data_IF_210443504739
#
_entry.id   IF_210443504739
#
_cell.length_a   1.000
_cell.length_b   1.000
_cell.length_c   1.000
_cell.angle_alpha   90.00
_cell.angle_beta   90.00
_cell.angle_gamma   90.00
#
_symmetry.space_group_name_H-M   'P 1'
#
loop_
_entity.id
_entity.type
_entity.pdbx_description
1 polymer ?
#
# COMPACT_ATOMS: atom_id res chain seq x y z
N UNK A 1 6.39 -4.89 -11.64
CA UNK A 1 5.93 -4.16 -11.43
C UNK A 1 7.50 -3.05 -10.84
N UNK A 2 7.49 -1.60 -11.45
CA UNK A 2 8.70 -1.36 -11.91
C UNK A 2 8.93 -0.38 -10.43
N UNK A 3 9.86 -1.01 -9.54
CA UNK A 3 10.83 -0.50 -8.32
C UNK A 3 11.21 0.79 -8.44
N UNK A 4 11.27 1.47 -9.12
CA UNK A 4 12.31 2.80 -9.24
C UNK A 4 10.80 3.31 -9.38
N UNK A 5 9.50 2.98 -10.16
CA UNK A 5 8.68 3.84 -9.87
C UNK A 5 8.35 4.68 -8.27
N UNK A 6 8.68 6.28 -8.69
CA UNK A 6 8.60 6.82 -7.66
C UNK A 6 7.27 6.87 -6.52
N UNK A 7 6.36 6.26 -7.76
CA UNK A 7 4.46 5.99 -6.78
C UNK A 7 4.92 5.27 -5.90
N UNK A 8 5.74 3.75 -6.23
CA UNK A 8 5.76 2.62 -5.06
C UNK A 8 6.78 2.76 -4.27
N UNK A 9 7.86 3.34 -4.61
CA UNK A 9 8.93 3.39 -3.26
C UNK A 9 8.34 4.04 -2.13
N UNK A 10 7.66 4.99 -2.40
CA UNK A 10 6.80 5.69 -1.03
C UNK A 10 6.45 4.91 -0.14
N UNK A 11 5.31 4.06 -0.79
CA UNK A 11 4.91 3.00 0.30
C UNK A 11 5.18 2.04 0.36
N UNK A 12 6.66 1.69 0.04
CA UNK A 12 7.50 0.90 -0.10
C UNK A 12 8.47 1.21 1.09
N UNK A 13 8.18 2.21 1.98
CA UNK A 13 9.13 2.73 3.28
C UNK A 13 9.92 3.68 3.19
N UNK A 14 10.23 3.88 1.32
CA UNK A 14 11.43 4.97 1.11
C UNK A 14 10.73 6.43 1.62
N UNK A 15 12.01 7.27 2.10
CA UNK A 15 11.87 8.87 2.24
C UNK A 15 12.85 9.18 1.90
N UNK A 16 12.25 10.47 1.03
CA UNK A 16 13.44 11.52 0.54
C UNK A 16 13.53 12.73 0.95
N UNK A 17 14.36 13.24 1.79
CA UNK A 17 14.23 14.88 2.11
C UNK A 17 15.62 15.51 2.56
N UNK A 18 15.59 17.03 2.94
CA UNK A 18 16.60 17.85 2.96
C UNK A 18 16.78 18.47 4.03
N UNK A 19 17.83 18.46 4.54
CA UNK A 19 18.02 18.73 5.70
C UNK A 19 19.57 20.28 5.39
N UNK A 20 19.25 21.16 6.53
CA UNK A 20 20.54 21.92 6.24
C UNK A 20 21.57 21.11 6.93
N UNK A 21 22.83 21.44 7.17
CA UNK A 21 24.16 21.16 7.81
C UNK A 21 24.40 21.11 9.05
N UNK A 22 23.77 21.77 9.94
CA UNK A 22 23.87 22.45 10.83
C UNK A 22 22.77 21.35 11.89
N UNK A 23 22.24 20.63 10.97
CA UNK A 23 21.13 19.28 11.80
C UNK A 23 21.52 18.27 11.56
N UNK A 24 22.78 17.94 11.24
CA UNK A 24 23.55 16.83 10.46
C UNK A 24 24.94 16.79 11.29
N UNK A 25 25.25 15.77 12.20
CA UNK A 25 26.13 15.13 12.69
C UNK A 25 27.84 15.29 12.22
N UNK A 26 28.28 16.25 12.52
CA UNK A 26 29.65 16.80 11.61
C UNK A 26 30.72 15.57 11.40
N UNK A 27 30.91 14.77 12.04
CA UNK A 27 31.41 13.70 12.50
C UNK A 27 30.68 12.35 10.21
N UNK A 28 29.88 12.93 10.85
CA UNK A 28 28.48 11.61 10.04
C UNK A 28 29.28 12.76 8.70
N UNK A 29 29.22 13.83 8.53
CA UNK A 29 29.50 15.04 7.18
C UNK A 29 31.16 14.71 6.67
N UNK A 30 31.50 14.22 7.82
CA UNK A 30 33.18 13.71 7.38
C UNK A 30 33.54 12.44 6.41
N UNK A 31 32.70 11.41 6.26
CA UNK A 31 33.15 10.12 5.51
C UNK A 31 32.75 10.60 4.35
N UNK A 32 32.90 10.02 3.51
CA UNK A 32 33.06 10.05 2.00
C UNK A 32 31.76 9.36 1.12
N UNK A 33 31.01 8.60 1.48
CA UNK A 33 29.71 8.10 0.88
C UNK A 33 29.25 7.02 2.06
N UNK A 34 28.06 7.27 2.54
CA UNK A 34 27.25 6.43 3.78
C UNK A 34 26.45 5.87 3.08
N UNK A 35 26.45 4.28 3.12
CA UNK A 35 24.92 3.49 3.05
C UNK A 35 25.00 3.15 4.99
N UNK A 36 24.88 3.63 5.58
CA UNK A 36 24.51 3.33 7.43
C UNK A 36 23.02 2.18 7.33
N UNK A 37 24.05 1.52 7.60
CA UNK A 37 22.62 0.01 8.09
C UNK A 37 22.10 -0.44 9.47
N UNK A 38 21.02 -0.68 9.65
CA UNK A 38 20.32 -1.01 10.81
C UNK A 38 20.11 0.31 11.85
N UNK A 39 19.89 1.46 11.56
CA UNK A 39 19.30 2.69 12.06
C UNK A 39 18.19 2.07 12.76
N UNK A 40 17.84 3.61 13.52
CA UNK A 40 16.87 3.80 14.51
C UNK A 40 16.45 5.33 14.92
N UNK A 41 15.22 5.05 15.19
CA UNK A 41 14.69 7.00 15.10
C UNK A 41 14.49 6.60 16.66
N UNK A 42 14.75 7.83 17.41
CA UNK A 42 14.18 8.58 18.46
C UNK A 42 13.41 9.29 18.62
N UNK A 43 12.36 9.29 18.88
CA UNK A 43 11.12 10.26 19.05
C UNK A 43 11.46 10.99 20.31
N UNK A 44 11.84 12.65 20.21
CA UNK A 44 12.53 13.19 21.34
C UNK A 44 11.40 14.32 21.86
N UNK A 45 10.21 14.12 22.85
CA UNK A 45 9.81 14.85 23.68
C UNK A 45 10.42 16.41 23.81
N UNK A 46 9.78 17.25 23.58
CA UNK A 46 10.16 18.51 23.64
C UNK A 46 9.33 19.90 24.78
N UNK A 47 9.76 20.13 25.21
CA UNK A 47 9.41 21.12 26.61
C UNK A 47 7.97 21.91 26.40
N UNK A 48 7.52 22.36 27.07
CA UNK A 48 6.59 23.61 26.78
C UNK A 48 5.47 23.32 26.15
N UNK A 49 4.97 22.40 25.63
CA UNK A 49 3.92 21.33 24.48
C UNK A 49 4.61 21.70 22.69
N UNK A 50 5.95 22.02 22.81
CA UNK A 50 6.37 21.83 21.29
C UNK A 50 6.33 20.88 20.76
N UNK A 51 6.23 20.33 19.20
CA UNK A 51 6.64 19.36 18.56
C UNK A 51 7.73 18.68 18.71
N UNK A 52 7.53 16.81 19.13
CA UNK A 52 8.32 16.40 19.14
C UNK A 52 9.83 16.88 18.14
N UNK A 53 10.96 16.46 18.53
CA UNK A 53 12.03 16.13 17.41
C UNK A 53 12.20 14.57 17.15
N UNK A 54 12.54 14.32 15.66
CA UNK A 54 13.13 13.31 15.82
C UNK A 54 14.73 12.80 15.04
N UNK A 55 15.18 12.15 16.28
CA UNK A 55 16.81 12.10 15.97
C UNK A 55 16.95 10.81 16.11
N UNK A 56 17.75 10.44 14.45
CA UNK A 56 18.28 9.37 13.66
C UNK A 56 19.72 9.07 14.23
N UNK A 57 19.79 7.30 14.81
CA UNK A 57 21.04 6.98 15.44
C UNK A 57 21.45 5.93 14.17
N UNK A 58 22.85 5.51 14.06
CA UNK A 58 23.12 4.13 13.92
C UNK A 58 23.18 3.14 14.80
N UNK A 59 23.34 1.94 14.44
CA UNK A 59 23.35 0.92 15.35
C UNK A 59 23.81 0.65 16.67
N UNK A 60 25.11 1.28 16.32
CA UNK A 60 25.87 1.98 17.97
C UNK A 60 26.20 3.17 18.20
N UNK A 61 24.67 4.03 18.03
CA UNK A 61 24.27 4.85 18.97
C UNK A 61 24.71 6.26 18.56
N UNK A 62 25.51 6.66 17.23
CA UNK A 62 26.19 7.25 16.99
C UNK A 62 24.44 8.74 16.35
N UNK A 63 24.62 9.67 16.82
CA UNK A 63 23.59 10.59 16.11
C UNK A 63 24.19 10.73 14.64
N UNK A 64 23.03 10.50 13.71
CA UNK A 64 23.41 10.83 12.36
C UNK A 64 21.99 12.36 11.88
N UNK A 65 21.43 12.60 12.32
CA UNK A 65 20.84 13.73 12.21
C UNK A 65 19.00 14.01 13.48
N UNK A 66 19.57 15.24 13.39
CA UNK A 66 18.16 15.58 14.42
C UNK A 66 17.18 16.75 13.59
N UNK A 67 16.27 16.16 13.59
CA UNK A 67 14.89 16.52 12.66
C UNK A 67 13.82 17.20 13.40
N UNK A 68 14.18 18.83 13.48
CA UNK A 68 12.89 19.32 14.09
C UNK A 68 12.02 19.59 13.53
N UNK A 69 10.53 19.92 14.18
CA UNK A 69 9.15 20.84 13.65
C UNK A 69 9.64 21.78 13.06
N UNK A 70 10.50 22.46 12.66
CA UNK A 70 10.64 23.75 11.62
C UNK A 70 10.87 23.27 10.07
N UNK A 71 11.98 22.01 10.21
CA UNK A 71 12.25 21.34 9.03
C UNK A 71 11.08 20.49 8.33
N UNK A 72 10.05 21.33 8.05
CA UNK A 72 8.52 20.80 7.63
C UNK A 72 8.52 19.75 6.59
N UNK A 73 9.37 19.50 5.76
CA UNK A 73 9.19 19.00 4.52
C UNK A 73 9.76 17.54 5.47
N UNK A 74 11.21 17.45 5.80
CA UNK A 74 11.92 16.10 6.62
C UNK A 74 10.97 16.02 7.42
N UNK A 75 10.04 16.58 8.18
CA UNK A 75 9.32 16.16 9.65
C UNK A 75 8.02 15.45 9.06
N UNK A 76 7.35 16.16 7.97
CA UNK A 76 6.25 15.09 7.37
C UNK A 76 6.57 13.70 6.98
N UNK A 77 8.10 14.00 6.49
CA UNK A 77 8.57 12.74 5.72
C UNK A 77 8.95 11.53 6.78
N UNK A 78 9.48 12.01 7.77
CA UNK A 78 10.09 10.83 9.68
C UNK A 78 8.70 11.13 10.23
N UNK A 79 7.82 11.42 10.13
CA UNK A 79 7.29 10.94 10.85
C UNK A 79 6.16 9.25 10.72
N UNK A 80 5.91 9.21 9.19
CA UNK A 80 5.54 8.48 8.76
C UNK A 80 6.30 6.94 9.14
N UNK A 81 7.40 7.21 9.74
CA UNK A 81 8.62 5.92 9.20
C UNK A 81 8.94 5.77 11.10
N UNK A 82 8.57 6.93 11.68
CA UNK A 82 9.61 7.36 13.45
C UNK A 82 9.11 5.68 13.80
N UNK A 83 8.46 5.02 13.95
CA UNK A 83 8.21 3.84 14.75
C UNK A 83 8.99 2.52 14.21
N UNK A 84 9.70 2.68 13.06
CA UNK A 84 9.86 1.53 12.17
C UNK A 84 11.64 1.47 12.32
N UNK A 85 12.01 0.39 12.47
CA UNK A 85 13.48 0.13 12.07
C UNK A 85 13.91 0.73 10.85
N UNK A 86 14.87 1.41 10.86
CA UNK A 86 15.66 2.02 9.41
C UNK A 86 17.10 0.61 8.46
N UNK A 87 16.72 0.16 7.84
CA UNK A 87 17.25 -0.73 7.15
C UNK A 87 18.52 0.14 6.14
N UNK A 88 18.38 0.99 5.89
CA UNK A 88 19.52 2.47 5.22
C UNK A 88 18.88 3.92 5.19
N UNK A 89 20.30 4.09 5.50
CA UNK A 89 20.01 5.94 5.45
C UNK A 89 21.18 6.12 4.45
N UNK A 90 20.74 7.10 3.30
CA UNK A 90 21.99 8.14 2.49
C UNK A 90 22.12 9.22 2.81
N UNK A 91 23.41 9.71 2.65
CA UNK A 91 23.47 11.24 3.08
C UNK A 91 24.04 11.54 1.87
N UNK A 92 23.76 12.85 1.12
CA UNK A 92 24.95 13.65 0.04
C UNK A 92 24.66 15.51 0.21
N UNK A 93 25.43 15.81 -0.15
CA UNK A 93 25.02 17.32 -0.66
C UNK A 93 24.62 17.66 -1.28
N UNK A 94 23.82 18.47 -1.53
CA UNK A 94 23.47 19.08 -3.15
C UNK A 94 23.97 20.04 -4.06
N UNK A 95 24.26 19.64 -4.97
CA UNK A 95 25.12 20.51 -6.04
C UNK A 95 24.58 22.17 -6.35
N UNK A 96 23.46 22.28 -5.51
CA UNK A 96 22.94 23.77 -5.96
C UNK A 96 23.76 24.58 -5.15
N UNK A 97 24.81 24.16 -3.84
CA UNK A 97 25.88 25.12 -3.66
C UNK A 97 24.90 25.84 -2.51
N UNK A 98 23.80 25.52 -1.88
CA UNK A 98 23.26 25.73 -0.71
C UNK A 98 24.18 24.78 0.70
N UNK A 99 24.19 24.95 1.62
CA UNK A 99 24.45 24.28 2.39
C UNK A 99 23.34 22.73 3.26
N UNK A 100 23.09 22.48 2.63
CA UNK A 100 21.80 21.19 2.34
C UNK A 100 22.10 20.58 1.57
N UNK A 101 21.50 19.33 2.59
CA UNK A 101 21.66 17.73 2.40
C UNK A 101 20.66 17.12 1.84
N UNK A 102 20.52 16.03 0.77
CA UNK A 102 19.66 15.12 0.75
C UNK A 102 20.24 14.43 1.33
N UNK A 103 18.74 13.85 2.47
CA UNK A 103 18.68 12.47 3.06
C UNK A 103 17.68 11.13 2.40
N UNK A 104 18.14 10.32 2.18
CA UNK A 104 17.54 8.94 1.78
C UNK A 104 17.50 7.85 2.84
N UNK A 105 16.22 7.78 3.28
CA UNK A 105 15.73 6.62 4.15
C UNK A 105 15.10 5.64 3.23
N UNK A 106 15.19 4.34 3.73
CA UNK A 106 14.20 2.98 3.78
C UNK A 106 14.31 2.26 5.14
N UNK A 107 12.63 2.48 5.33
CA UNK A 107 12.23 1.83 6.43
C UNK A 107 12.57 0.12 6.49
N UNK A 108 12.27 -0.86 7.29
CA UNK A 108 12.27 -2.16 6.91
C UNK A 108 10.71 -2.45 7.30
N UNK A 109 10.33 -2.65 6.58
CA UNK A 109 8.47 -2.92 6.52
C UNK A 109 8.48 -4.71 6.41
N UNK A 110 9.61 -5.56 6.51
CA UNK A 110 9.17 -6.70 6.59
C UNK A 110 8.52 -7.33 8.22
N UNK A 111 7.78 -8.11 7.96
CA UNK A 111 6.73 -8.35 9.36
C UNK A 111 7.81 -8.26 10.57
N UNK A 112 7.20 -7.59 11.53
CA UNK A 112 7.50 -7.55 12.48
C UNK A 112 6.72 -8.41 13.45
N UNK A 113 5.62 -8.72 12.95
CA UNK A 113 4.82 -9.74 14.13
C UNK A 113 4.16 -11.03 12.52
N UNK A 114 4.94 -12.06 13.72
CA UNK A 114 4.04 -13.43 13.19
C UNK A 114 2.22 -13.05 13.36
N UNK A 115 1.81 -12.81 12.35
CA UNK A 115 0.47 -12.63 12.61
C UNK A 115 -0.17 -14.75 12.62
N UNK A 116 -0.76 -14.26 13.77
CA UNK A 116 -1.17 -15.44 14.52
C UNK A 116 -2.53 -16.27 13.49
N UNK A 117 -3.21 -15.52 12.29
CA UNK A 117 -3.64 -15.68 11.06
C UNK A 117 -3.48 -14.66 9.98
N UNK A 118 -2.49 -14.62 9.38
CA UNK A 118 -1.84 -14.07 8.32
C UNK A 118 -3.29 -14.36 7.19
N UNK A 119 -3.80 -13.44 6.36
CA UNK A 119 -4.45 -13.46 5.28
C UNK A 119 -3.83 -13.32 3.88
N UNK A 120 -4.13 -14.41 3.60
CA UNK A 120 -3.49 -15.35 2.36
C UNK A 120 -3.33 -14.34 1.11
N UNK A 121 -4.20 -13.81 1.02
CA UNK A 121 -4.38 -12.78 -0.28
C UNK A 121 -5.57 -11.80 -0.15
N UNK A 122 -5.75 -10.93 -0.39
CA UNK A 122 -6.42 -9.63 -0.73
C UNK A 122 -6.21 -8.83 -2.17
N UNK A 123 -7.34 -8.70 -2.49
CA UNK A 123 -7.61 -7.63 -3.97
C UNK A 123 -8.00 -6.17 -3.27
N UNK A 124 -7.18 -5.17 -3.76
CA UNK A 124 -7.50 -3.87 -3.47
C UNK A 124 -8.14 -3.39 -5.11
N UNK A 125 -9.07 -2.34 -4.54
CA UNK A 125 -9.49 -0.75 -5.63
C UNK A 125 -10.15 -0.27 -5.02
N UNK A 126 -9.41 0.89 -5.99
CA UNK A 126 -10.05 2.43 -5.83
C UNK A 126 -10.73 3.08 -6.51
N UNK A 127 -11.71 3.93 -6.06
CA UNK A 127 -12.55 5.26 -6.96
C UNK A 127 -12.05 6.34 -6.11
N UNK A 128 -11.52 7.50 -7.50
CA UNK A 128 -11.02 8.79 -6.82
C UNK A 128 -11.92 9.57 -7.37
N UNK A 129 -11.47 10.86 -7.00
CA UNK A 129 -12.12 12.23 -7.50
C UNK A 129 -11.26 12.55 -8.79
N UNK A 130 -9.95 12.08 -9.11
CA UNK A 130 -9.40 12.31 -10.52
C UNK A 130 -8.02 11.34 -10.67
N UNK A 131 -6.87 11.02 -10.95
CA UNK A 131 -5.75 10.37 -11.27
C UNK A 131 -4.69 11.11 -11.28
N UNK A 132 -4.49 12.37 -10.10
CA UNK A 132 -3.58 12.96 -9.49
C UNK A 132 -3.17 12.49 -7.84
N UNK A 133 -2.93 11.19 -7.32
CA UNK A 133 -3.19 11.48 -6.02
C UNK A 133 -2.42 12.49 -5.02
N UNK A 134 -1.75 12.89 -5.48
CA UNK A 134 -1.19 14.44 -4.86
C UNK A 134 -2.38 15.59 -4.95
N UNK A 135 -3.36 15.83 -5.43
CA UNK A 135 -4.54 16.59 -5.87
C UNK A 135 -6.32 15.96 -5.25
N UNK A 136 -5.68 14.89 -6.03
CA UNK A 136 -7.52 13.58 -6.06
C UNK A 136 -7.29 13.09 -4.59
N UNK A 137 -8.27 12.77 -4.44
CA UNK A 137 -9.02 12.06 -2.96
C UNK A 137 -9.62 10.45 -3.77
N UNK A 138 -9.67 9.18 -2.74
CA UNK A 138 -10.65 8.14 -2.38
C UNK A 138 -11.47 8.42 -2.40
N UNK A 139 -12.95 8.34 -2.54
CA UNK A 139 -13.89 8.26 -2.85
C UNK A 139 -14.42 6.79 -2.69
N UNK A 140 -14.23 5.60 -2.60
CA UNK A 140 -14.30 4.74 -2.32
C UNK A 140 -12.68 3.52 -2.34
N UNK A 141 -13.35 2.81 -1.69
CA UNK A 141 -11.87 1.89 -1.21
C UNK A 141 -12.50 0.29 -1.11
N UNK A 142 -12.33 -0.62 -1.73
CA UNK A 142 -12.76 -1.88 -1.30
C UNK A 142 -11.31 -3.15 -1.14
N UNK A 143 -11.52 -3.95 -0.27
CA UNK A 143 -11.04 -4.74 0.10
C UNK A 143 -11.61 -6.15 -0.04
N UNK A 144 -11.04 -7.22 -0.65
CA UNK A 144 -11.88 -8.36 -0.12
C UNK A 144 -10.61 -9.69 -0.47
N UNK A 145 -10.65 -10.38 -0.15
CA UNK A 145 -9.80 -11.73 0.45
C UNK A 145 -9.71 -12.40 -0.87
N UNK A 146 -9.10 -13.34 -0.60
CA UNK A 146 -8.43 -14.53 -1.85
C UNK A 146 -9.81 -15.37 -1.72
N UNK A 147 -11.17 -15.46 -1.01
CA UNK A 147 -12.05 -16.19 -1.81
C UNK A 147 -13.33 -15.68 -2.44
N UNK A 148 -13.22 -14.13 -2.45
CA UNK A 148 -13.91 -12.84 -2.56
C UNK A 148 -14.68 -12.48 -1.72
N UNK A 149 -14.73 -12.82 0.05
CA UNK A 149 -15.57 -12.00 0.71
C UNK A 149 -14.98 -10.75 0.78
N UNK A 150 -16.04 -9.79 0.97
CA UNK A 150 -15.60 -8.39 1.26
C UNK A 150 -14.95 -8.24 2.70
N UNK A 151 -13.82 -7.66 3.07
CA UNK A 151 -13.30 -7.22 4.11
C UNK A 151 -13.25 -5.66 4.14
N UNK A 152 -13.53 -4.61 3.66
CA UNK A 152 -13.55 -3.75 3.62
C UNK A 152 -14.49 -3.43 2.13
N UNK A 153 -15.26 -2.19 2.08
CA UNK A 153 -16.62 -1.39 1.25
C UNK A 153 -17.09 -0.42 1.36
N UNK A 154 -16.55 0.51 1.36
CA UNK A 154 -16.68 1.97 1.87
C UNK A 154 -16.64 2.83 1.10
N UNK A 155 -17.32 3.91 1.42
CA UNK A 155 -17.75 5.50 0.28
C UNK A 155 -17.54 6.46 1.70
N UNK A 156 -16.13 7.51 0.90
CA UNK A 156 -15.43 8.36 1.84
C UNK A 156 -16.35 9.48 1.09
N UNK A 157 -16.24 10.91 2.25
CA UNK A 157 -16.13 11.92 1.91
C UNK A 157 -14.88 12.63 1.67
N UNK A 158 -14.86 13.32 0.43
CA UNK A 158 -13.44 14.01 -0.05
C UNK A 158 -12.92 15.24 1.45
N UNK A 159 -11.86 15.52 1.40
CA UNK A 159 -11.37 16.85 2.82
C UNK A 159 -11.19 18.09 2.17
N UNK A 160 -11.03 17.60 0.81
CA UNK A 160 -10.04 19.03 -0.09
C UNK A 160 -10.86 19.63 -1.10
N UNK A 161 -11.07 18.02 -1.95
CA UNK A 161 -11.66 17.90 -3.36
C UNK A 161 -13.53 18.52 -3.41
N UNK A 162 -13.81 19.16 -3.93
CA UNK A 162 -15.11 19.61 -3.91
C UNK A 162 -16.00 19.82 -5.10
N UNK A 163 -15.04 19.04 -5.96
CA UNK A 163 -15.70 18.59 -7.57
C UNK A 163 -14.80 17.60 -8.65
N UNK A 164 -15.78 16.53 -8.88
CA UNK A 164 -14.89 15.57 -9.82
C UNK A 164 -15.90 14.47 -10.80
N UNK A 165 -16.79 15.88 -11.73
CA UNK A 165 -17.30 15.91 -12.34
C UNK A 165 -16.79 14.84 -13.26
N UNK A 166 -15.63 15.02 -14.22
CA UNK A 166 -15.30 13.49 -15.08
C UNK A 166 -15.11 12.62 -14.42
N UNK A 167 -14.28 12.34 -13.44
CA UNK A 167 -14.47 10.72 -12.68
C UNK A 167 -15.60 10.06 -11.98
N UNK A 168 -16.74 11.07 -11.81
CA UNK A 168 -18.36 10.48 -11.70
C UNK A 168 -18.97 10.37 -12.88
N UNK A 169 -18.60 10.66 -14.27
CA UNK A 169 -19.11 10.26 -15.46
C UNK A 169 -18.77 8.57 -15.28
N UNK A 170 -17.71 8.12 -15.11
CA UNK A 170 -16.73 6.72 -14.77
C UNK A 170 -17.52 6.15 -13.58
N UNK A 171 -17.32 5.98 -12.90
CA UNK A 171 -17.67 5.67 -11.04
C UNK A 171 -19.41 5.94 -10.81
N UNK A 172 -19.50 7.07 -11.41
CA UNK A 172 -21.05 7.63 -10.96
C UNK A 172 -21.54 7.94 -9.28
N UNK A 173 -20.50 8.18 -8.53
CA UNK A 173 -19.72 8.28 -7.34
C UNK A 173 -20.32 9.74 -7.41
N UNK A 174 -21.79 10.45 -6.97
CA UNK A 174 -21.97 11.51 -6.70
C UNK A 174 -21.49 12.25 -5.62
N UNK A 175 -21.42 13.86 -5.38
CA UNK A 175 -21.71 14.53 -4.19
C UNK A 175 -22.42 13.81 -2.96
N UNK A 176 -23.94 13.86 -3.74
CA UNK A 176 -24.50 13.56 -2.57
C UNK A 176 -24.36 11.98 -2.20
N UNK A 177 -24.25 11.27 -2.68
CA UNK A 177 -24.14 10.27 -2.20
C UNK A 177 -22.66 9.65 -0.91
N UNK A 178 -21.90 11.10 -1.40
CA UNK A 178 -20.70 10.83 -0.04
C UNK A 178 -20.91 12.17 1.04
N UNK A 179 -21.47 13.42 0.48
CA UNK A 179 -21.86 13.92 1.56
C UNK A 179 -21.51 13.74 3.41
N UNK A 180 -22.34 12.51 3.72
CA UNK A 180 -22.27 12.07 4.50
C UNK A 180 -21.58 11.20 5.32
N UNK A 181 -20.37 10.68 4.54
CA UNK A 181 -19.42 9.31 4.73
C UNK A 181 -18.48 9.93 5.72
N UNK A 182 -17.64 9.56 6.31
CA UNK A 182 -16.82 9.52 7.12
C UNK A 182 -15.62 9.96 5.54
N UNK A 183 -14.67 11.01 6.26
CA UNK A 183 -13.16 10.82 5.70
C UNK A 183 -12.36 9.27 5.34
N UNK A 184 -11.44 9.12 4.64
CA UNK A 184 -10.98 8.06 4.37
C UNK A 184 -10.06 8.00 5.84
N UNK A 185 -9.28 9.01 5.81
CA UNK A 185 -8.33 9.08 7.01
C UNK A 185 -8.83 8.23 8.54
N UNK A 186 -10.44 8.20 8.41
CA UNK A 186 -11.25 6.99 9.87
C UNK A 186 -10.78 5.84 10.07
N UNK A 187 -10.51 5.20 8.62
CA UNK A 187 -10.30 3.83 8.10
C UNK A 187 -8.88 3.36 8.27
N UNK A 188 -7.82 4.49 8.16
CA UNK A 188 -6.58 4.30 7.99
C UNK A 188 -5.74 3.34 8.55
N UNK A 189 -6.12 2.82 10.05
CA UNK A 189 -5.34 2.15 10.96
C UNK A 189 -6.14 0.98 10.28
N UNK A 190 -7.22 0.43 9.94
CA UNK A 190 -8.04 -0.78 9.60
C UNK A 190 -7.22 -1.12 8.41
N UNK A 191 -7.12 -0.16 7.52
CA UNK A 191 -6.56 -0.43 6.16
C UNK A 191 -5.12 -0.89 6.08
N UNK A 192 -4.45 -0.67 7.05
CA UNK A 192 -2.97 -0.96 7.51
C UNK A 192 -2.91 -2.07 7.89
N UNK A 193 -3.73 -2.18 9.58
CA UNK A 193 -3.83 -3.63 9.81
C UNK A 193 -4.05 -4.62 8.78
N UNK A 194 -4.64 -4.57 7.96
CA UNK A 194 -5.14 -5.47 6.78
C UNK A 194 -4.40 -5.67 5.73
N UNK A 195 -3.74 -4.23 5.58
CA UNK A 195 -2.35 -4.64 4.22
C UNK A 195 -0.93 -5.72 4.98
N UNK A 196 -0.98 -4.97 6.72
CA UNK A 196 -0.21 -5.99 7.40
C UNK A 196 0.07 -7.61 7.36
N UNK A 197 -1.02 -7.76 7.69
CA UNK A 197 -1.94 -9.28 7.67
C UNK A 197 -1.87 -9.68 6.43
N UNK A 198 -1.69 -9.48 5.27
CA UNK A 198 -1.82 -9.70 3.77
C UNK A 198 0.01 -10.19 3.36
N UNK A 199 -0.47 -11.57 2.91
CA UNK A 199 1.04 -12.15 2.61
C UNK A 199 1.03 -11.68 0.85
N UNK A 200 0.19 -11.69 0.36
CA UNK A 200 -0.46 -11.24 -0.90
C UNK A 200 -0.63 -10.21 -1.12
N UNK A 201 -1.01 -9.34 -2.33
CA UNK A 201 -1.71 -7.81 -2.40
C UNK A 201 -1.83 -8.04 -3.88
N UNK A 202 -3.06 -8.39 -4.36
CA UNK A 202 -3.52 -8.26 -5.60
C UNK A 202 -3.91 -6.73 -6.01
N UNK A 203 -3.94 -6.44 -6.68
CA UNK A 203 -4.34 -4.95 -7.80
C UNK A 203 -4.12 -4.93 -9.07
N UNK A 204 -5.43 -4.30 -9.76
CA UNK A 204 -4.94 -4.28 -11.24
C UNK A 204 -4.66 -2.91 -11.53
N UNK A 205 -3.21 -3.14 -12.18
CA UNK A 205 -2.44 -1.18 -12.74
C UNK A 205 -1.94 -0.76 -11.26
N UNK A 206 -1.46 -2.04 -10.54
CA UNK A 206 -0.89 -1.47 -8.86
C UNK A 206 -0.62 0.04 -9.13
N UNK A 207 -0.06 0.62 -9.72
CA UNK A 207 1.16 1.94 -9.16
C UNK A 207 -0.06 2.95 -8.98
N UNK A 208 -1.55 2.85 -9.71
CA UNK A 208 -2.21 3.87 -8.89
C UNK A 208 -3.02 3.88 -7.60
N UNK A 209 -3.19 3.07 -7.20
CA UNK A 209 -3.83 2.47 -6.13
C UNK A 209 -2.93 2.59 -4.80
N UNK A 210 -1.65 2.25 -5.06
CA UNK A 210 -0.54 2.10 -4.23
C UNK A 210 -0.11 3.64 -4.21
N UNK A 211 -0.30 4.57 -5.18
CA UNK A 211 0.14 6.14 -5.05
C UNK A 211 -1.11 6.76 -4.05
N UNK A 212 -2.31 6.46 -4.37
CA UNK A 212 -3.44 6.93 -2.91
C UNK A 212 -2.81 6.49 -1.87
N UNK A 213 -2.65 5.52 -1.72
CA UNK A 213 -2.45 4.87 -0.68
C UNK A 213 -1.59 5.22 0.08
N UNK A 214 -0.15 5.67 -0.43
CA UNK A 214 0.47 6.30 -0.26
C UNK A 214 0.45 7.62 0.59
N UNK A 215 -0.46 8.53 -0.19
CA UNK A 215 -0.30 9.68 0.30
C UNK A 215 -1.73 9.49 1.50
N UNK A 216 -2.37 8.83 1.62
CA UNK A 216 -2.61 8.76 3.08
C UNK A 216 -1.81 8.35 4.08
N UNK A 217 -0.55 8.11 3.78
CA UNK A 217 0.80 7.95 4.88
C UNK A 217 0.76 5.78 5.17
N UNK A 218 -0.02 4.92 4.88
CA UNK A 218 0.04 4.07 5.05
C UNK A 218 1.53 3.15 4.06
N UNK A 219 1.66 2.29 4.85
CA UNK A 219 2.59 1.46 4.30
C UNK A 219 2.83 -0.07 3.82
N UNK A 220 3.69 -0.57 2.44
CA UNK A 220 3.79 -1.56 2.16
C UNK A 220 4.52 -2.23 1.56
N UNK A 221 4.95 -3.52 2.00
CA UNK A 221 6.13 -4.38 1.68
C UNK A 221 5.27 -4.53 0.47
N UNK A 222 6.10 -3.76 -0.89
CA UNK A 222 5.68 -4.23 -2.27
C UNK A 222 5.97 -5.04 -2.96
N UNK A 223 6.88 -6.19 -2.27
CA UNK A 223 7.42 -7.12 -2.33
C UNK A 223 6.06 -8.43 -2.24
N UNK A 224 5.14 -7.88 -1.41
CA UNK A 224 3.90 -8.93 -1.61
C UNK A 224 3.07 -8.31 -2.78
N UNK A 225 3.00 -7.37 -3.40
CA UNK A 225 2.52 -7.02 -4.40
C UNK A 225 2.38 -7.48 -5.58
N UNK A 226 1.35 -8.03 -6.25
CA UNK A 226 0.60 -8.81 -7.33
C UNK A 226 0.06 -7.45 -8.12
N UNK A 227 1.20 -6.66 -9.63
CA UNK A 227 0.20 -6.43 -10.64
C UNK A 227 -0.79 -7.08 -11.63
N UNK A 228 -2.15 -7.58 -11.26
CA UNK A 228 -2.67 -8.17 -12.57
C UNK A 228 -2.66 -8.13 -13.52
N UNK A 229 -3.05 -6.42 -14.18
CA UNK A 229 -2.96 -6.08 -15.72
C UNK A 229 -1.36 -6.67 -16.10
N UNK A 230 -0.16 -6.65 -15.64
CA UNK A 230 1.06 -6.59 -16.28
C UNK A 230 0.85 -7.93 -15.88
N UNK A 231 0.72 -9.30 -15.44
CA UNK A 231 0.80 -10.34 -15.24
C UNK A 231 -0.21 -11.13 -15.83
N UNK A 232 -1.20 -10.55 -16.22
CA UNK A 232 -2.46 -10.59 -17.66
C UNK A 232 -2.24 -10.03 -19.12
N UNK A 233 -1.38 -9.12 -18.90
CA UNK A 233 -1.08 -8.83 -20.02
C UNK A 233 0.12 -9.33 -20.99
N UNK A 234 1.43 -9.49 -20.15
CA UNK A 234 2.13 -9.96 -20.75
C UNK A 234 2.12 -11.54 -20.72
N UNK A 235 1.77 -11.94 -20.22
CA UNK A 235 1.32 -13.79 -19.88
C UNK A 235 0.45 -14.23 -21.49
N UNK A 236 -0.69 -13.33 -21.75
CA UNK A 236 -1.88 -13.66 -22.71
C UNK A 236 -1.16 -13.07 -23.75
N UNK A 237 -1.40 -11.31 -23.69
CA UNK A 237 -1.90 -10.69 -24.94
C UNK A 237 -0.23 -10.08 -25.17
N UNK A 238 1.35 -10.32 -24.62
CA UNK A 238 2.25 -9.46 -24.91
C UNK A 238 2.14 -7.87 -24.90
N UNK A 239 1.76 -7.50 -23.72
CA UNK A 239 1.16 -6.21 -23.65
C UNK A 239 1.67 -5.65 -21.96
N UNK A 240 2.16 -4.59 -21.81
CA UNK A 240 2.46 -3.98 -20.87
C UNK A 240 0.72 -3.14 -20.29
N UNK A 241 -0.14 -3.06 -20.99
CA UNK A 241 -1.65 -2.54 -21.05
C UNK A 241 -2.75 -3.59 -21.25
N UNK A 242 -3.71 -4.31 -20.41
CA UNK A 242 -5.00 -4.57 -21.10
C UNK A 242 -5.94 -4.33 -20.06
N UNK A 243 -6.85 -4.06 -20.80
CA UNK A 243 -8.11 -2.97 -19.95
C UNK A 243 -9.08 -4.63 -18.87
N UNK A 244 -9.24 -3.96 -17.73
CA UNK A 244 -9.72 -5.13 -16.98
C UNK A 244 -11.30 -5.94 -17.44
N UNK A 245 -11.66 -5.04 -17.86
CA UNK A 245 -13.16 -5.86 -18.93
C UNK A 245 -13.02 -6.42 -19.56
N UNK A 246 -11.74 -6.03 -20.42
CA UNK A 246 -11.13 -7.02 -21.75
C UNK A 246 -11.09 -8.30 -20.86
N UNK A 247 -10.12 -8.54 -20.01
CA UNK A 247 -9.29 -9.67 -19.30
C UNK A 247 -10.74 -10.56 -18.77
N UNK A 248 -11.39 -9.89 -18.00
CA UNK A 248 -12.47 -10.77 -17.09
C UNK A 248 -13.43 -11.07 -18.23
N UNK A 249 -13.83 -10.76 -19.38
CA UNK A 249 -14.76 -11.45 -20.08
C UNK A 249 -13.93 -12.41 -20.84
N UNK A 250 -12.40 -12.39 -21.25
CA UNK A 250 -12.35 -13.35 -21.59
C UNK A 250 -11.52 -14.59 -20.81
N UNK A 251 -11.79 -14.45 -19.55
CA UNK A 251 -12.06 -15.44 -18.25
C UNK A 251 -13.03 -15.82 -18.03
N UNK A 252 -14.26 -15.18 -18.64
CA UNK A 252 -15.61 -15.68 -19.06
C UNK A 252 -16.08 -14.98 -17.22
N UNK A 253 -15.75 -13.72 -16.92
CA UNK A 253 -16.23 -12.95 -16.15
C UNK A 253 -16.65 -11.61 -16.78
N UNK A 254 -18.14 -11.36 -16.07
CA UNK A 254 -19.03 -9.82 -16.84
C UNK A 254 -19.17 -9.50 -15.33
N UNK A 255 -19.66 -8.34 -15.42
CA UNK A 255 -19.39 -7.41 -14.32
C UNK A 255 -19.84 -6.07 -14.77
N UNK A 256 -20.29 -5.05 -13.60
CA UNK A 256 -20.31 -3.80 -13.87
C UNK A 256 -19.43 -3.43 -13.15
N UNK A 257 -18.37 -2.78 -14.41
CA UNK A 257 -17.37 -2.02 -14.32
C UNK A 257 -17.49 -0.78 -13.51
N UNK A 258 -16.35 0.00 -12.73
CA UNK A 258 -16.11 1.49 -12.30
C UNK A 258 -16.95 1.31 -11.19
N UNK A 259 -16.70 0.31 -9.84
CA UNK A 259 -17.14 0.01 -8.60
C UNK A 259 -16.27 -0.74 -8.21
N UNK A 260 -15.39 -0.08 -7.26
CA UNK A 260 -14.14 -0.90 -6.51
C UNK A 260 -14.53 -2.42 -6.38
N UNK A 261 -15.76 -2.60 -5.75
CA UNK A 261 -16.01 -4.04 -5.18
C UNK A 261 -16.12 -4.77 -6.55
N UNK A 262 -17.23 -4.44 -7.09
CA UNK A 262 -16.74 -5.15 -8.31
C UNK A 262 -15.84 -5.58 -9.44
N UNK A 263 -14.98 -4.33 -9.39
CA UNK A 263 -13.76 -4.42 -9.86
C UNK A 263 -12.13 -5.06 -9.08
N UNK A 264 -12.58 -4.70 -7.56
CA UNK A 264 -11.89 -5.96 -6.95
C UNK A 264 -12.47 -8.01 -7.28
N UNK A 265 -13.62 -7.78 -7.42
CA UNK A 265 -13.93 -9.91 -7.73
C UNK A 265 -13.58 -9.98 -9.42
N UNK A 266 -13.56 -9.06 -10.32
CA UNK A 266 -12.90 -9.31 -11.37
C UNK A 266 -11.83 -9.43 -11.45
N UNK A 267 -10.69 -8.35 -10.85
CA UNK A 267 -9.28 -8.39 -10.86
C UNK A 267 -9.23 -9.80 -9.76
N UNK A 268 -9.86 -9.94 -8.89
CA UNK A 268 -9.43 -12.13 -8.20
C UNK A 268 -9.26 -13.14 -9.35
N UNK A 269 -10.73 -12.98 -10.06
CA UNK A 269 -10.82 -13.96 -11.29
C UNK A 269 -9.40 -13.90 -12.43
N UNK A 270 -9.39 -12.81 -12.77
CA UNK A 270 -8.45 -12.55 -13.98
C UNK A 270 -7.00 -13.10 -13.15
N UNK A 271 -6.84 -12.94 -11.52
CA UNK A 271 -5.69 -13.20 -10.99
C UNK A 271 -5.59 -14.54 -11.21
N UNK A 272 -6.60 -15.50 -10.94
CA UNK A 272 -7.00 -16.85 -10.84
C UNK A 272 -6.53 -17.93 -12.24
N UNK A 273 -6.96 -17.14 -12.85
CA UNK A 273 -6.42 -17.29 -14.47
C UNK A 273 -4.72 -16.87 -14.72
N UNK A 274 -4.10 -15.97 -14.45
CA UNK A 274 -2.78 -15.43 -14.51
C UNK A 274 -2.40 -16.82 -13.34
N UNK A 275 -2.74 -17.19 -12.29
CA UNK A 275 -1.94 -18.12 -11.77
C UNK A 275 -2.38 -19.86 -12.23
N UNK A 276 -2.93 -19.75 -12.52
CA UNK A 276 -3.41 -21.14 -13.59
C UNK A 276 -2.46 -21.38 -14.34
N UNK A 277 -2.15 -20.40 -14.88
CA UNK A 277 -1.45 -20.42 -16.44
C UNK A 277 -0.02 -20.62 -16.27
N UNK A 278 0.60 -19.79 -14.94
CA UNK A 278 1.66 -19.80 -14.44
C UNK A 278 2.18 -21.18 -13.99
N UNK A 279 1.17 -22.24 -13.04
CA UNK A 279 1.56 -23.15 -12.81
C UNK A 279 1.66 -24.33 -13.95
N UNK A 280 0.64 -24.04 -14.51
CA UNK A 280 1.14 -24.69 -16.07
C UNK A 280 2.18 -25.15 -17.14
N UNK A 281 2.90 -23.59 -16.96
CA UNK A 281 4.32 -23.62 -17.52
C UNK A 281 5.39 -23.93 -16.64
N UNK A 282 4.83 -24.77 -14.62
CA UNK A 282 6.11 -25.07 -14.17
C UNK A 282 5.78 -26.40 -13.79
N UNK A 283 5.36 -27.25 -14.37
CA UNK A 283 4.98 -28.50 -14.64
C UNK A 283 6.00 -29.06 -15.74
N UNK A 284 7.06 -30.03 -15.63
CA UNK A 284 7.79 -30.39 -15.96
C UNK A 284 6.88 -31.35 -17.37
N UNK A 285 7.58 -31.26 -18.74
CA UNK A 285 7.05 -32.14 -19.87
C UNK A 285 6.38 -33.37 -19.91
N UNK A 286 6.95 -34.09 -18.32
CA UNK A 286 6.38 -35.39 -18.68
C UNK A 286 4.59 -35.51 -17.70
N UNK A 287 3.70 -35.73 -17.98
CA UNK A 287 2.92 -36.23 -17.54
C UNK A 287 1.23 -36.59 -18.24
N UNK A 288 1.18 -37.27 -18.80
CA UNK A 288 -0.59 -37.28 -19.82
C UNK A 288 -1.44 -37.48 -18.59
N UNK A 289 -2.29 -36.69 -18.39
CA UNK A 289 -3.45 -36.82 -17.08
C UNK A 289 -4.56 -37.57 -17.55
N UNK A 290 -4.66 -38.70 -16.57
CA UNK A 290 -5.81 -39.62 -16.67
C UNK A 290 -6.57 -38.85 -15.93
N UNK A 291 -7.70 -38.89 -16.76
CA UNK A 291 -9.43 -38.15 -16.07
C UNK A 291 -9.19 -38.71 -14.56
N UNK A 292 -10.10 -37.64 -13.55
CA UNK A 292 -10.78 -38.15 -12.68
C UNK A 292 -12.16 -37.20 -12.90
N UNK A 293 -13.29 -37.74 -12.38
CA UNK A 293 -14.99 -37.05 -12.75
C UNK A 293 -15.00 -36.56 -11.20
N UNK A 294 -15.81 -35.28 -11.95
CA UNK A 294 -16.23 -34.81 -10.54
C UNK A 294 -17.11 -35.68 -9.40
N UNK A 295 -16.76 -36.13 -8.01
CA UNK A 295 -17.60 -36.21 -7.14
C UNK A 295 -18.32 -34.65 -6.47
N UNK A 296 -19.44 -34.84 -6.29
CA UNK A 296 -20.29 -33.93 -6.12
C UNK A 296 -20.14 -33.76 -4.59
N UNK A 297 -19.80 -32.43 -4.10
CA UNK A 297 -19.67 -31.90 -2.99
C UNK A 297 -21.19 -30.80 -1.97
N UNK A 298 -21.78 -31.44 -1.83
CA UNK A 298 -23.05 -30.87 -0.67
C UNK A 298 -22.46 -29.56 0.31
N UNK A 299 -22.13 -28.46 0.39
CA UNK A 299 -21.88 -27.30 0.95
C UNK A 299 -23.12 -26.85 1.82
N UNK A 300 -23.03 -27.24 3.03
CA UNK A 300 -24.01 -26.50 4.40
C UNK A 300 -23.30 -25.25 4.32
N UNK A 301 -24.42 -24.53 4.26
CA UNK A 301 -24.35 -22.82 4.69
C UNK A 301 -24.07 -22.74 6.53
N UNK A 302 -22.80 -22.12 6.26
CA UNK A 302 -22.67 -21.70 7.95
C UNK A 302 -23.08 -20.25 8.06
N UNK A 303 -23.22 -20.12 9.14
CA UNK A 303 -24.07 -18.38 9.01
C UNK A 303 -22.38 -17.49 9.02
N UNK A 304 -22.55 -16.43 8.46
CA UNK A 304 -21.56 -15.83 8.06
C UNK A 304 -21.58 -14.42 8.47
N UNK A 305 -22.44 -14.29 9.94
CA UNK A 305 -22.77 -13.07 10.93
C UNK A 305 -21.82 -13.28 11.94
N UNK A 306 -21.21 -14.74 12.44
CA UNK A 306 -20.55 -14.76 13.41
C UNK A 306 -19.29 -14.08 13.27
N UNK A 307 -18.30 -14.04 12.35
CA UNK A 307 -17.21 -13.99 11.60
C UNK A 307 -16.87 -12.57 12.20
N UNK A 308 -17.85 -11.49 11.55
CA UNK A 308 -17.42 -10.14 11.48
C UNK A 308 -17.53 -9.66 12.55
N UNK A 309 -18.77 -10.12 13.68
CA UNK A 309 -18.77 -9.70 14.76
C UNK A 309 -17.47 -10.02 15.97
N UNK A 310 -16.88 -11.31 15.73
CA UNK A 310 -15.46 -11.52 16.42
C UNK A 310 -14.07 -11.04 16.06
N UNK A 311 -14.09 -10.72 14.93
CA UNK A 311 -13.26 -9.40 14.09
C UNK A 311 -13.78 -8.07 14.35
N UNK A 312 -14.45 -7.41 14.75
CA UNK A 312 -14.59 -6.40 15.58
C UNK A 312 -14.70 -6.42 17.02
N UNK A 313 -15.22 -7.45 18.07
CA UNK A 313 -14.71 -7.79 18.95
C UNK A 313 -12.96 -8.16 19.90
N UNK A 314 -12.42 -8.44 18.66
CA UNK A 314 -11.17 -8.75 18.74
C UNK A 314 -10.61 -7.38 18.59
N UNK A 315 -10.73 -6.74 17.60
CA UNK A 315 -10.12 -5.01 17.59
C UNK A 315 -10.45 -4.65 18.90
N UNK A 316 -11.56 -4.17 19.35
CA UNK A 316 -11.91 -3.13 20.73
C UNK A 316 -11.21 -4.16 21.57
N UNK A 317 -10.66 -5.33 22.33
CA UNK A 317 -9.68 -5.64 23.02
C UNK A 317 -8.53 -5.07 23.30
N UNK A 318 -7.90 -5.10 21.88
CA UNK A 318 -6.57 -4.59 21.76
C UNK A 318 -6.62 -3.25 21.81
N UNK A 319 -7.72 -2.44 22.19
CA UNK A 319 -7.19 -0.19 22.49
C UNK A 319 -8.00 -0.45 23.81
N UNK A 320 -7.95 -0.96 24.61
CA UNK A 320 -8.42 -0.69 26.09
C UNK A 320 -7.37 -1.20 27.03
#
# INVERSE_FOLDING_TARGET
MNKYDWRVRRINGYRRFYLDKRFINREILAWRKFYLQDCHIVKVEQSKGRKPHYIVYTSDNRQICEIEARSTGAYREIQLIANLPILTVSIAPMESGDDSYMIDMQADLRPIHNYANPIRRIVIDTETTGLDPRRDEILQLSIIDGFGNTILNNYYKPEYVDSWTEAARIHHITKTMVKNKPPISSDKELIQSVLNQAQEVVIYNAPFDLAFLDELGLLLDTRKVTDTMREYGQLVHKKEYYKLINAAAECGYTYHAHNSLEDCKATLHVQYRVDNLKQKKNRPSHNQPTMLQPQHIQIQQADTKSWAHNLMSSLKALFK
#
